data_IF_584053146298
#
_entry.id   IF_584053146298
#
_cell.length_a   1.000
_cell.length_b   1.000
_cell.length_c   1.000
_cell.angle_alpha   90.00
_cell.angle_beta   90.00
_cell.angle_gamma   90.00
#
_symmetry.space_group_name_H-M   'P 1'
#
loop_
_entity.id
_entity.type
_entity.pdbx_description
1 polymer ?
#
# COMPACT_ATOMS: atom_id res chain seq x y z
N UNK A 1 -17.58 -20.13 4.13
CA UNK A 1 -16.43 -20.89 3.47
C UNK A 1 -15.37 -20.74 4.88
N UNK A 2 -14.88 -21.67 5.38
CA UNK A 2 -14.17 -21.82 6.40
C UNK A 2 -12.47 -21.46 5.97
N UNK A 3 -12.09 -20.57 6.41
CA UNK A 3 -10.57 -19.78 6.02
C UNK A 3 -10.15 -20.97 7.16
N UNK A 4 -8.63 -21.12 6.80
CA UNK A 4 -7.88 -22.37 7.42
C UNK A 4 -6.98 -21.42 8.63
N UNK A 5 -6.42 -21.92 9.81
CA UNK A 5 -5.68 -21.63 10.38
C UNK A 5 -4.53 -20.87 9.91
N UNK A 6 -3.90 -21.30 9.01
CA UNK A 6 -2.57 -20.75 8.28
C UNK A 6 -2.72 -19.55 7.85
N UNK A 7 -3.33 -19.43 6.98
CA UNK A 7 -4.11 -18.23 6.14
C UNK A 7 -4.62 -16.73 7.22
N UNK A 8 -5.44 -17.88 8.36
CA UNK A 8 -5.66 -16.61 9.62
C UNK A 8 -4.21 -16.04 10.07
N UNK A 9 -3.28 -17.20 10.22
CA UNK A 9 -1.89 -16.57 10.67
C UNK A 9 -1.36 -15.61 9.58
N UNK A 10 -1.30 -15.78 8.56
CA UNK A 10 -0.63 -15.08 7.28
C UNK A 10 -1.64 -13.51 7.21
N UNK A 11 -2.63 -13.71 7.51
CA UNK A 11 -2.94 -12.40 7.49
C UNK A 11 -2.96 -11.56 8.56
N UNK A 12 -2.91 -12.33 9.91
CA UNK A 12 -2.63 -11.33 10.78
C UNK A 12 -1.17 -10.95 10.85
N UNK A 13 -0.07 -11.57 10.32
CA UNK A 13 1.31 -11.25 10.34
C UNK A 13 1.44 -10.01 9.58
N UNK A 14 0.59 -10.30 8.42
CA UNK A 14 0.14 -9.04 7.29
C UNK A 14 -0.29 -7.69 7.92
N UNK A 15 -1.14 -8.01 9.24
CA UNK A 15 -1.89 -7.05 9.10
C UNK A 15 -0.14 -6.33 10.25
N UNK A 16 0.47 -6.80 11.43
CA UNK A 16 1.30 -6.33 12.33
C UNK A 16 2.12 -5.96 11.17
N UNK A 17 2.70 -6.26 10.09
CA UNK A 17 3.57 -5.63 9.74
C UNK A 17 3.16 -4.36 8.93
N UNK A 18 1.78 -4.10 8.26
CA UNK A 18 0.88 -2.85 8.00
C UNK A 18 1.66 -1.49 9.28
N UNK A 19 1.03 -2.37 10.64
CA UNK A 19 1.00 -1.36 11.43
C UNK A 19 1.96 -0.78 11.91
N UNK A 20 3.04 -1.93 12.23
CA UNK A 20 4.69 -1.63 12.69
C UNK A 20 5.52 -0.28 11.24
N UNK A 21 4.86 -0.92 9.96
CA UNK A 21 5.44 -0.16 9.16
C UNK A 21 5.13 1.33 9.00
N UNK A 22 3.60 1.28 9.66
CA UNK A 22 2.92 2.77 9.69
C UNK A 22 3.63 3.69 11.12
N UNK A 23 3.32 3.18 12.05
CA UNK A 23 4.50 3.38 13.46
C UNK A 23 5.86 3.96 13.34
N UNK A 24 6.62 3.08 12.66
CA UNK A 24 7.71 3.50 12.25
C UNK A 24 7.85 5.04 11.09
N UNK A 25 7.08 5.07 10.07
CA UNK A 25 6.59 5.96 9.06
C UNK A 25 5.82 7.30 10.30
N UNK A 26 5.41 7.18 11.27
CA UNK A 26 4.83 8.21 12.14
C UNK A 26 6.34 9.06 12.53
N UNK A 27 6.78 8.14 13.23
CA UNK A 27 8.05 8.37 14.13
C UNK A 27 9.11 8.91 13.18
N UNK A 28 9.67 8.45 11.92
CA UNK A 28 10.57 9.36 10.75
C UNK A 28 9.53 10.18 10.53
N UNK A 29 8.48 10.78 10.29
CA UNK A 29 7.80 12.18 10.10
C UNK A 29 8.16 13.29 10.93
N UNK A 30 7.98 12.53 12.44
CA UNK A 30 8.40 13.44 13.67
C UNK A 30 9.22 14.03 13.78
N UNK A 31 10.37 13.03 13.48
CA UNK A 31 11.84 13.00 12.97
C UNK A 31 12.02 14.28 11.99
N UNK A 32 11.28 14.69 11.68
CA UNK A 32 11.54 15.15 9.81
C UNK A 32 12.46 14.89 8.76
N UNK A 33 13.03 13.05 8.83
CA UNK A 33 13.34 12.10 8.23
C UNK A 33 12.60 11.69 6.62
N UNK A 34 11.57 11.99 7.18
CA UNK A 34 10.48 11.45 5.64
C UNK A 34 10.00 13.08 4.98
N UNK A 35 10.22 12.99 3.74
CA UNK A 35 9.36 14.23 2.98
C UNK A 35 8.45 14.30 2.90
N UNK A 36 7.04 15.16 2.60
CA UNK A 36 6.25 15.24 2.18
C UNK A 36 4.97 14.32 3.49
N UNK A 37 3.75 14.33 3.37
CA UNK A 37 3.04 13.70 3.96
C UNK A 37 2.51 12.18 4.08
N UNK A 38 2.49 11.30 5.13
CA UNK A 38 2.14 9.97 5.15
C UNK A 38 1.15 9.70 5.67
N UNK A 39 -0.12 9.88 5.39
CA UNK A 39 -1.23 9.49 6.28
C UNK A 39 -1.46 8.15 6.54
N UNK A 40 -1.07 7.51 7.71
CA UNK A 40 -1.27 6.37 8.10
C UNK A 40 -2.61 5.46 8.34
N UNK A 41 -2.28 4.37 7.78
CA UNK A 41 -2.92 3.24 7.51
C UNK A 41 -3.92 2.18 8.83
N UNK A 42 -3.28 3.07 10.32
CA UNK A 42 -3.59 2.83 11.63
C UNK A 42 -5.18 2.68 11.42
N UNK A 43 -5.78 1.00 11.79
CA UNK A 43 -7.05 0.58 11.53
C UNK A 43 -7.70 0.04 10.62
N UNK A 44 -7.08 0.24 10.00
CA UNK A 44 -7.46 -0.16 8.38
C UNK A 44 -6.88 -1.50 7.99
N UNK A 45 -6.00 -2.17 8.51
CA UNK A 45 -5.14 -3.12 8.31
C UNK A 45 -6.18 -4.21 7.62
N UNK A 46 -7.18 -4.74 8.86
CA UNK A 46 -7.86 -5.68 8.20
C UNK A 46 -8.53 -5.52 7.27
N UNK A 47 -8.70 -4.46 6.86
CA UNK A 47 -9.75 -4.16 5.45
C UNK A 47 -8.58 -4.21 4.44
N UNK A 48 -7.56 -3.66 3.88
CA UNK A 48 -6.47 -3.89 3.23
C UNK A 48 -5.91 -5.76 3.04
N UNK A 49 -6.07 -6.09 4.05
CA UNK A 49 -5.36 -7.50 4.34
C UNK A 49 -6.45 -8.71 3.71
N UNK A 50 -7.76 -7.71 4.04
CA UNK A 50 -8.68 -8.95 3.71
C UNK A 50 -9.56 -8.89 2.23
N UNK A 51 -9.05 -7.57 1.87
CA UNK A 51 -9.38 -7.83 0.36
C UNK A 51 -8.56 -8.43 -0.33
N UNK A 52 -7.01 -7.78 -0.26
CA UNK A 52 -5.77 -8.22 -1.26
C UNK A 52 -5.78 -9.57 -0.88
N UNK A 53 -6.18 -10.52 0.15
CA UNK A 53 -6.40 -11.72 0.48
C UNK A 53 -7.70 -12.47 -0.48
N UNK A 54 -8.36 -11.83 -0.68
CA UNK A 54 -9.56 -12.55 -1.62
C UNK A 54 -9.36 -12.01 -2.99
N UNK A 55 -8.32 -11.52 -3.66
CA UNK A 55 -8.06 -11.49 -4.98
C UNK A 55 -6.73 -12.39 -5.38
N UNK A 56 -6.67 -12.78 -6.98
CA UNK A 56 -5.89 -13.40 -7.57
C UNK A 56 -4.70 -12.57 -7.98
N UNK A 57 -3.65 -12.86 -7.88
CA UNK A 57 -2.32 -12.57 -8.38
C UNK A 57 -2.14 -11.76 -8.89
N UNK A 58 -3.08 -11.91 -9.70
CA UNK A 58 -3.14 -10.89 -11.59
C UNK A 58 -4.35 -9.76 -11.41
N UNK A 59 -5.15 -9.89 -10.21
CA UNK A 59 -6.11 -8.73 -10.39
C UNK A 59 -5.30 -7.35 -9.94
N UNK A 60 -6.09 -6.66 -10.64
CA UNK A 60 -5.33 -4.82 -10.70
C UNK A 60 -5.93 -4.11 -9.28
N UNK A 61 -5.80 -3.26 -8.73
CA UNK A 61 -5.89 -2.38 -7.72
C UNK A 61 -5.81 -1.09 -8.23
N UNK A 62 -6.35 0.00 -7.41
CA UNK A 62 -6.33 1.25 -7.52
C UNK A 62 -6.56 1.92 -6.03
N UNK A 63 -5.55 2.98 -5.77
CA UNK A 63 -5.84 3.31 -4.47
C UNK A 63 -5.62 4.88 -4.25
N UNK A 64 -5.72 5.04 -3.08
CA UNK A 64 -6.34 6.53 -2.62
C UNK A 64 -5.20 7.12 -1.99
N UNK A 65 -5.12 8.22 -1.18
CA UNK A 65 -3.95 8.58 -0.49
C UNK A 65 -3.25 7.60 0.74
N UNK A 66 -3.91 6.47 1.21
CA UNK A 66 -3.36 5.53 1.91
C UNK A 66 -2.68 4.75 1.00
N UNK A 67 -2.18 5.09 0.10
CA UNK A 67 -2.10 3.91 -0.61
C UNK A 67 -0.52 2.50 -0.70
N UNK A 68 0.06 3.19 0.36
CA UNK A 68 1.50 2.03 0.91
C UNK A 68 0.87 1.67 1.87
N UNK A 69 -0.58 1.14 2.44
CA UNK A 69 -1.12 0.53 3.26
C UNK A 69 -1.68 -0.86 2.13
N UNK A 70 -2.29 -0.28 0.81
CA UNK A 70 -2.83 -1.32 0.15
C UNK A 70 -1.99 -2.58 -0.92
N UNK A 71 -0.34 -1.38 -0.90
CA UNK A 71 0.67 -1.88 -1.43
C UNK A 71 1.31 -2.95 -0.35
N UNK A 72 1.50 -3.17 0.45
CA UNK A 72 2.18 -3.99 1.92
C UNK A 72 1.07 -5.33 1.87
N UNK A 73 -0.23 -4.64 1.46
CA UNK A 73 -1.18 -6.01 1.88
C UNK A 73 -0.95 -6.67 0.64
N UNK A 74 -1.26 -6.60 -0.52
CA UNK A 74 -0.95 -7.04 -1.56
C UNK A 74 0.79 -7.59 -1.74
N UNK A 75 1.57 -7.02 -0.64
CA UNK A 75 2.99 -7.96 -0.56
C UNK A 75 4.15 -7.02 -1.48
N UNK A 76 3.83 -6.16 -1.02
CA UNK A 76 4.84 -4.97 -1.47
C UNK A 76 6.03 -4.84 -0.46
N UNK A 77 7.46 -4.84 -0.89
CA UNK A 77 8.76 -4.98 0.12
C UNK A 77 8.88 -3.18 0.68
N UNK A 78 8.53 -3.69 2.19
CA UNK A 78 8.40 -2.88 3.39
C UNK A 78 9.84 -1.98 2.86
N UNK A 79 11.17 -2.60 2.67
CA UNK A 79 11.65 -1.77 1.96
C UNK A 79 12.02 -0.83 1.11
N UNK A 80 11.64 -1.16 -0.02
CA UNK A 80 11.49 -0.44 -1.23
C UNK A 80 10.37 0.93 -0.60
N UNK A 81 9.13 0.27 -0.42
CA UNK A 81 8.80 0.94 0.46
C UNK A 81 9.32 2.49 1.56
N UNK A 82 9.97 2.15 2.19
CA UNK A 82 10.56 2.87 3.03
C UNK A 82 11.77 3.81 1.77
N UNK A 83 12.47 3.15 1.17
CA UNK A 83 13.24 3.86 -0.25
C UNK A 83 12.49 4.93 -0.95
N UNK A 84 10.78 4.72 -1.07
CA UNK A 84 9.98 5.68 -1.61
C UNK A 84 10.18 7.14 -0.40
N UNK A 85 9.76 6.43 0.65
CA UNK A 85 9.43 7.82 1.59
C UNK A 85 10.73 8.29 1.78
N UNK A 86 11.76 7.90 1.89
CA UNK A 86 13.10 8.58 1.57
C UNK A 86 13.69 9.10 0.35
N UNK A 87 12.91 9.54 -0.79
CA UNK A 87 13.37 10.10 -2.35
C UNK A 87 14.26 8.85 -3.08
N UNK A 88 14.65 7.88 -2.61
CA UNK A 88 15.75 6.81 -3.32
C UNK A 88 15.02 6.80 -4.25
N UNK A 89 16.08 6.67 -5.30
CA UNK A 89 15.84 6.03 -7.05
C UNK A 89 15.86 4.72 -6.63
N UNK A 90 15.95 3.79 -5.78
CA UNK A 90 15.43 2.52 -5.53
C UNK A 90 14.17 2.18 -5.32
N UNK A 91 13.28 3.06 -4.62
CA UNK A 91 11.86 3.23 -4.35
C UNK A 91 11.09 2.67 -5.29
N UNK A 92 9.76 2.10 -5.08
CA UNK A 92 8.91 1.82 -6.39
C UNK A 92 8.29 3.16 -7.35
N UNK A 93 8.63 4.30 -7.18
CA UNK A 93 8.26 5.66 -8.31
C UNK A 93 9.63 5.80 -8.01
N UNK A 94 11.05 5.65 -7.83
CA UNK A 94 12.20 6.06 -7.63
C UNK A 94 12.03 7.33 -6.86
N UNK A 95 11.40 7.43 -5.92
CA UNK A 95 11.41 8.43 -5.08
C UNK A 95 10.16 9.49 -5.11
N UNK A 96 9.81 9.70 -6.07
CA UNK A 96 8.72 10.69 -6.68
C UNK A 96 6.99 10.54 -6.26
N UNK A 97 6.70 9.67 -5.99
CA UNK A 97 5.26 9.09 -5.40
C UNK A 97 5.06 9.03 -4.79
N UNK A 98 6.03 8.96 -3.10
CA UNK A 98 5.99 8.77 -1.78
C UNK A 98 4.67 8.29 -1.33
N UNK A 99 4.08 8.57 -0.37
CA UNK A 99 2.87 7.37 0.13
C UNK A 99 1.63 7.69 -0.28
N UNK A 100 1.07 8.77 -1.34
CA UNK A 100 0.12 8.91 -1.84
C UNK A 100 -0.13 8.91 -3.02
N UNK A 101 0.89 8.55 -3.79
CA UNK A 101 0.89 8.64 -5.42
C UNK A 101 1.76 6.89 -6.20
N UNK A 102 1.92 5.84 -4.38
CA UNK A 102 2.63 4.73 -5.13
C UNK A 102 2.13 4.26 -6.46
N UNK A 103 2.99 3.48 -6.73
CA UNK A 103 2.30 2.31 -7.89
C UNK A 103 3.04 1.45 -8.19
N UNK A 104 3.09 0.19 -8.10
CA UNK A 104 3.77 -1.26 -8.62
C UNK A 104 2.72 -1.77 -9.50
N UNK A 105 3.08 -2.11 -10.50
CA UNK A 105 2.41 -2.60 -11.85
C UNK A 105 2.80 -3.73 -11.74
N UNK A 106 4.14 -4.36 -11.46
CA UNK A 106 4.37 -5.79 -11.23
C UNK A 106 3.70 -6.42 -10.05
N UNK A 107 3.41 -5.52 -9.21
CA UNK A 107 1.97 -6.25 -8.31
C UNK A 107 0.30 -5.82 -8.47
N UNK A 108 0.52 -5.32 -9.29
CA UNK A 108 -1.22 -5.00 -9.78
C UNK A 108 -1.84 -3.59 -9.04
N UNK A 109 -0.74 -2.78 -9.00
CA UNK A 109 -1.07 -1.71 -8.41
C UNK A 109 -0.96 -0.74 -9.19
N UNK A 110 -2.10 -0.75 -9.93
CA UNK A 110 -1.76 0.70 -11.28
C UNK A 110 -1.61 1.90 -10.11
N UNK A 111 -2.08 2.39 -9.41
CA UNK A 111 -1.34 3.61 -8.49
C UNK A 111 -2.60 4.17 -7.62
N UNK A 112 -1.69 4.68 -6.84
CA UNK A 112 -2.65 5.68 -5.57
C UNK A 112 -2.76 7.22 -5.74
N UNK A 113 -3.53 8.18 -5.27
CA UNK A 113 -3.77 9.43 -5.92
C UNK A 113 -4.19 10.24 -4.42
N UNK A 114 -3.69 11.58 -4.29
CA UNK A 114 -4.35 12.23 -2.97
C UNK A 114 -6.01 12.31 -4.01
N UNK A 115 -6.07 12.41 -4.55
CA UNK A 115 -8.25 12.69 -4.78
C UNK A 115 -8.98 11.86 -4.77
N UNK A 116 -9.90 12.01 -3.43
CA UNK A 116 -10.50 10.87 -3.38
C UNK A 116 -11.38 10.63 -4.44
N UNK A 117 -12.19 9.29 -4.51
CA UNK A 117 -12.62 8.92 -5.79
C UNK A 117 -12.16 8.62 -7.17
N UNK A 118 -11.01 9.54 -7.38
CA UNK A 118 -10.61 9.31 -8.53
C UNK A 118 -9.96 8.38 -9.28
N UNK A 119 -9.89 7.00 -7.86
CA UNK A 119 -9.35 5.93 -8.08
C UNK A 119 -10.74 5.25 -9.62
N UNK A 120 -11.78 5.56 -9.15
CA UNK A 120 -12.74 4.94 -9.81
C UNK A 120 -13.03 5.17 -11.23
N UNK A 121 -12.83 6.44 -11.83
CA UNK A 121 -12.40 6.57 -13.25
C UNK A 121 -11.19 6.38 -13.89
N UNK A 122 -10.18 6.14 -12.90
CA UNK A 122 -8.86 5.09 -13.28
C UNK A 122 -9.54 4.03 -13.25
N UNK A 123 -10.16 3.20 -12.66
CA UNK A 123 -10.26 1.68 -12.74
C UNK A 123 -11.26 1.28 -13.47
N UNK A 124 -12.10 2.38 -14.41
CA UNK A 124 -12.87 1.85 -15.34
C UNK A 124 -11.60 2.07 -16.78
N UNK A 125 -11.12 2.99 -16.86
CA UNK A 125 -9.84 3.05 -17.95
C UNK A 125 -9.09 1.71 -17.77
N UNK A 126 -8.58 1.10 -17.01
CA UNK A 126 -7.81 -0.10 -16.42
C UNK A 126 -8.61 -1.23 -17.35
N UNK A 127 -9.64 -1.25 -16.93
CA UNK A 127 -10.91 -2.22 -17.11
C UNK A 127 -11.23 -2.39 -18.60
N UNK A 128 -10.78 -1.39 -19.71
CA UNK A 128 -10.81 -1.30 -21.03
C UNK A 128 -9.42 -2.13 -21.45
N UNK A 129 -8.39 -1.59 -21.16
CA UNK A 129 -6.96 -1.86 -21.61
C UNK A 129 -6.96 -3.09 -21.28
#
# INVERSE_FOLDING_TARGET
MDISNDKLIGMYQKMLRLREFDERSARLMEQARVHGSVHLYCGQEAIGVGVCEALEPDDYITSNHRGHGHLLAKGGDPKLMFAELFAKANGYNRGKGGSMHIAALELGIIGANGIVAAGLPIALGVSFA
#
